data_IF_219575754963
#
_entry.id   IF_219575754963
#
_cell.length_a   1.000
_cell.length_b   1.000
_cell.length_c   1.000
_cell.angle_alpha   90.00
_cell.angle_beta   90.00
_cell.angle_gamma   90.00
#
_symmetry.space_group_name_H-M   'P 1'
#
loop_
_entity.id
_entity.type
_entity.pdbx_description
1 polymer ?
#
# COMPACT_ATOMS: atom_id res chain seq x y z
N UNK A 1 36.91 -0.42 15.60
CA UNK A 1 36.33 -0.99 15.12
C UNK A 1 36.33 -1.55 13.59
N UNK A 2 36.25 -2.75 13.40
CA UNK A 2 36.08 -2.96 12.39
C UNK A 2 35.95 -2.73 11.00
N UNK A 3 36.82 -2.10 10.46
CA UNK A 3 36.74 -1.54 8.80
C UNK A 3 35.76 -2.21 8.04
N UNK A 4 36.44 -3.89 7.75
CA UNK A 4 36.02 -4.34 6.76
C UNK A 4 34.59 -4.99 7.27
N UNK A 5 34.36 -5.26 8.51
CA UNK A 5 32.86 -5.45 8.81
C UNK A 5 32.21 -4.68 8.72
N UNK A 6 32.51 -3.42 8.63
CA UNK A 6 31.61 -2.14 8.51
C UNK A 6 31.11 -2.15 7.04
N UNK A 7 32.33 -2.18 5.80
CA UNK A 7 31.97 -2.16 4.95
C UNK A 7 31.03 -3.42 4.14
N UNK A 8 31.02 -4.92 4.39
CA UNK A 8 30.19 -5.56 4.73
C UNK A 8 28.95 -5.39 4.78
N UNK A 9 28.33 -5.06 6.26
CA UNK A 9 27.30 -4.31 6.44
C UNK A 9 26.20 -3.05 5.68
N UNK A 10 27.50 -2.19 5.77
CA UNK A 10 26.94 -1.28 4.58
C UNK A 10 26.59 -1.87 3.15
N UNK A 11 27.51 -2.71 2.85
CA UNK A 11 27.14 -3.48 1.29
C UNK A 11 25.45 -4.49 1.48
N UNK A 12 25.64 -4.71 2.26
CA UNK A 12 24.37 -5.38 2.86
C UNK A 12 23.14 -4.68 2.90
N UNK A 13 22.98 -3.57 3.43
CA UNK A 13 22.08 -2.69 3.57
C UNK A 13 21.75 -2.25 2.47
N UNK A 14 22.41 -1.61 1.54
CA UNK A 14 22.43 -0.85 -0.04
C UNK A 14 22.17 -2.33 -0.92
N UNK A 15 22.51 -3.02 -0.70
CA UNK A 15 21.99 -4.28 -1.42
C UNK A 15 20.54 -4.47 -1.55
N UNK A 16 20.30 -4.66 0.15
CA UNK A 16 18.79 -5.12 0.44
C UNK A 16 17.62 -3.64 0.07
N UNK A 17 18.33 -2.59 0.39
CA UNK A 17 17.46 -1.57 -0.22
C UNK A 17 17.28 -1.29 -1.45
N UNK A 18 18.24 -1.50 -2.02
CA UNK A 18 18.16 -1.28 -3.54
C UNK A 18 17.16 -1.94 -4.09
N UNK A 19 17.22 -3.70 -3.65
CA UNK A 19 16.16 -4.56 -3.94
C UNK A 19 14.19 -4.58 -3.75
N UNK A 20 14.00 -3.62 -3.02
CA UNK A 20 12.82 -3.27 -2.80
C UNK A 20 12.31 -1.84 -3.23
N UNK A 21 13.41 -1.06 -3.57
CA UNK A 21 13.07 0.31 -4.39
C UNK A 21 11.81 0.00 -5.52
N UNK A 22 10.67 0.99 -5.33
CA UNK A 22 9.82 1.10 -6.47
C UNK A 22 10.12 0.55 -7.81
N UNK A 23 10.98 1.59 -8.36
CA UNK A 23 11.63 0.84 -9.63
C UNK A 23 12.00 -0.39 -9.96
N UNK A 24 12.76 -0.74 -8.94
CA UNK A 24 13.14 -2.30 -9.30
C UNK A 24 11.77 -3.03 -9.42
N UNK A 25 10.80 -2.71 -8.34
CA UNK A 25 9.42 -4.04 -7.79
C UNK A 25 8.69 -3.67 -9.11
N UNK A 26 8.45 -2.61 -9.79
CA UNK A 26 7.36 -2.37 -10.81
C UNK A 26 8.07 -2.91 -12.21
N UNK A 27 9.23 -2.42 -12.66
CA UNK A 27 9.95 -3.16 -13.86
C UNK A 27 9.91 -4.89 -13.68
N UNK A 28 10.31 -5.36 -12.63
CA UNK A 28 9.77 -6.75 -12.13
C UNK A 28 8.10 -7.20 -12.36
N UNK A 29 7.44 -6.46 -11.93
CA UNK A 29 5.89 -6.80 -12.12
C UNK A 29 5.69 -6.73 -13.63
N UNK A 30 5.86 -5.96 -14.17
CA UNK A 30 5.71 -5.59 -15.57
C UNK A 30 6.12 -6.18 -16.77
N UNK A 31 7.22 -6.94 -16.39
CA UNK A 31 7.93 -8.14 -16.97
C UNK A 31 7.69 -9.18 -17.02
N UNK A 32 6.56 -9.39 -15.58
CA UNK A 32 6.47 -11.04 -14.98
C UNK A 32 4.74 -10.99 -16.42
N UNK A 33 4.64 -12.73 -16.30
CA UNK A 33 3.66 -13.46 -17.32
C UNK A 33 2.62 -12.81 -16.52
N UNK A 34 2.29 -12.23 -15.39
CA UNK A 34 0.84 -12.27 -14.73
C UNK A 34 0.34 -11.14 -14.93
N UNK A 35 1.38 -9.82 -16.09
CA UNK A 35 0.78 -8.79 -16.50
C UNK A 35 0.74 -8.59 -18.09
N UNK A 36 -0.83 -9.00 -18.58
CA UNK A 36 -0.90 -8.59 -19.74
C UNK A 36 -2.05 -7.85 -20.17
N UNK A 37 -1.37 -6.73 -20.75
CA UNK A 37 -2.54 -5.84 -20.76
C UNK A 37 -3.60 -6.18 -22.21
N UNK A 38 -4.64 -5.65 -22.11
CA UNK A 38 -5.82 -5.87 -23.28
C UNK A 38 -5.64 -5.23 -24.33
N UNK A 39 -5.99 -5.39 -25.23
CA UNK A 39 -5.93 -4.52 -26.89
C UNK A 39 -6.26 -3.00 -26.97
N UNK A 40 -7.00 -2.62 -25.85
CA UNK A 40 -7.34 -1.19 -25.79
C UNK A 40 -6.49 -0.18 -24.91
N UNK A 41 -7.11 0.55 -24.50
CA UNK A 41 -6.73 1.78 -23.56
C UNK A 41 -6.05 1.01 -22.10
N UNK A 42 -4.76 2.05 -21.61
CA UNK A 42 -3.84 1.89 -20.31
C UNK A 42 -3.96 2.72 -19.45
N UNK A 43 -4.83 2.91 -19.08
CA UNK A 43 -5.32 3.79 -17.71
C UNK A 43 -4.49 3.52 -16.19
N UNK A 44 -3.74 4.48 -15.76
CA UNK A 44 -2.47 4.45 -14.54
C UNK A 44 -3.16 5.04 -13.49
N UNK A 45 -3.52 4.16 -12.32
CA UNK A 45 -3.94 4.65 -10.81
C UNK A 45 -2.72 4.68 -10.13
N UNK A 46 -2.21 5.64 -9.64
CA UNK A 46 -0.72 6.05 -8.78
C UNK A 46 -1.14 6.38 -7.51
N UNK A 47 -1.35 5.76 -6.28
CA UNK A 47 -1.45 5.98 -4.94
C UNK A 47 -0.55 5.84 -4.07
N UNK A 48 -0.04 6.62 -3.13
CA UNK A 48 0.67 6.45 -1.50
C UNK A 48 1.88 7.16 -2.09
N UNK A 49 3.14 7.09 -0.89
CA UNK A 49 3.84 8.23 -1.04
C UNK A 49 5.13 7.74 -2.20
N UNK A 50 4.82 6.64 -2.66
CA UNK A 50 6.14 6.42 -3.50
C UNK A 50 5.23 6.31 -5.14
N UNK A 51 4.10 7.00 -5.25
CA UNK A 51 2.80 7.13 -6.57
C UNK A 51 3.67 7.48 -7.57
N UNK A 52 4.47 8.44 -7.22
CA UNK A 52 5.30 9.34 -8.30
C UNK A 52 6.22 8.27 -9.11
N UNK A 53 7.16 7.62 -8.01
CA UNK A 53 8.40 7.07 -8.33
C UNK A 53 8.10 5.85 -9.11
N UNK A 54 7.11 5.04 -8.89
CA UNK A 54 6.15 3.94 -9.57
C UNK A 54 5.51 4.50 -10.80
N UNK A 55 4.84 5.82 -10.96
CA UNK A 55 4.03 5.79 -12.05
C UNK A 55 4.97 6.31 -13.04
N UNK A 56 6.65 7.26 -13.08
CA UNK A 56 7.40 7.58 -13.45
C UNK A 56 7.90 6.22 -14.29
N UNK A 57 8.21 5.35 -13.55
CA UNK A 57 9.17 3.84 -13.92
C UNK A 57 7.94 3.04 -14.86
N UNK A 58 6.72 2.82 -14.34
CA UNK A 58 5.86 2.44 -15.48
C UNK A 58 5.34 2.85 -16.97
N UNK A 59 5.57 4.00 -16.30
CA UNK A 59 4.93 5.26 -17.95
C UNK A 59 6.63 4.82 -19.13
N UNK A 60 7.80 4.80 -18.27
CA UNK A 60 9.34 4.53 -18.78
C UNK A 60 9.32 3.18 -19.44
N UNK A 61 8.76 2.05 -18.53
CA UNK A 61 8.63 1.21 -19.06
C UNK A 61 7.80 0.70 -19.99
N UNK A 62 6.80 0.83 -20.04
CA UNK A 62 5.49 0.85 -21.15
C UNK A 62 5.65 1.42 -22.60
N UNK A 63 6.28 2.79 -22.65
CA UNK A 63 6.56 3.45 -23.29
C UNK A 63 5.22 4.80 -23.54
N UNK A 64 4.14 4.18 -23.28
CA UNK A 64 2.82 5.10 -23.21
C UNK A 64 1.67 4.48 -21.78
N UNK A 65 1.33 5.43 -21.45
CA UNK A 65 -0.34 5.20 -20.80
C UNK A 65 -1.13 6.34 -22.06
N UNK A 66 -2.40 5.97 -21.72
CA UNK A 66 -3.32 6.70 -22.39
C UNK A 66 -3.83 7.95 -22.17
N UNK A 67 -3.86 7.51 -20.28
CA UNK A 67 -4.26 8.71 -19.32
C UNK A 67 -4.01 8.09 -18.02
N UNK A 68 -3.39 9.13 -17.02
CA UNK A 68 -2.79 8.35 -15.48
C UNK A 68 -3.02 9.70 -14.47
N UNK A 69 -3.33 9.11 -13.27
CA UNK A 69 -3.00 10.08 -12.23
C UNK A 69 -2.24 9.62 -10.74
N UNK A 70 -1.59 10.28 -10.68
CA UNK A 70 -1.20 10.09 -9.56
C UNK A 70 -1.55 10.83 -7.79
N UNK A 71 -2.03 10.39 -7.02
CA UNK A 71 -2.30 10.64 -5.71
C UNK A 71 -0.84 10.64 -4.84
N UNK A 72 -0.19 11.44 -4.20
CA UNK A 72 0.95 11.77 -3.30
C UNK A 72 0.87 12.80 -2.08
N UNK A 73 1.68 12.18 -1.55
CA UNK A 73 2.02 13.40 -0.19
C UNK A 73 2.49 14.81 -0.64
N UNK A 74 2.20 15.99 -0.12
CA UNK A 74 2.61 16.99 -0.31
C UNK A 74 4.36 16.95 -0.51
N UNK A 75 5.07 17.46 -1.23
CA UNK A 75 6.77 17.22 -1.73
C UNK A 75 7.11 16.11 -2.13
N UNK A 76 6.14 15.49 -2.58
CA UNK A 76 6.92 13.89 -3.09
C UNK A 76 6.82 13.98 -4.77
N UNK A 77 5.54 15.11 -5.20
CA UNK A 77 5.85 15.17 -6.93
C UNK A 77 7.46 15.63 -7.36
N UNK A 78 7.96 14.99 -8.37
CA UNK A 78 9.64 15.08 -8.51
C UNK A 78 9.35 16.12 -10.03
N UNK A 79 8.04 15.57 -10.38
CA UNK A 79 8.37 16.48 -12.24
C UNK A 79 7.31 15.99 -13.03
N UNK A 80 7.21 16.64 -14.29
CA UNK A 80 5.66 15.95 -14.86
C UNK A 80 6.18 14.58 -15.38
N UNK A 81 4.72 13.79 -15.73
CA UNK A 81 5.12 12.43 -16.25
C UNK A 81 4.63 12.40 -17.61
N UNK A 82 4.67 12.00 -18.73
CA UNK A 82 3.96 12.36 -19.93
C UNK A 82 2.67 11.29 -19.86
N UNK A 83 1.69 11.73 -19.98
CA UNK A 83 -0.05 11.44 -20.14
C UNK A 83 -0.48 11.29 -18.82
N UNK A 84 -0.24 11.81 -17.73
CA UNK A 84 -0.04 11.17 -16.41
C UNK A 84 0.19 12.88 -15.52
N UNK A 85 -1.20 13.10 -14.57
CA UNK A 85 -1.41 13.94 -13.56
C UNK A 85 -1.16 14.21 -12.39
N UNK A 86 -0.31 15.00 -11.82
CA UNK A 86 -0.06 13.76 -10.59
C UNK A 86 -0.61 15.26 -9.41
N UNK A 87 -1.36 14.75 -8.38
CA UNK A 87 -2.14 15.54 -7.13
C UNK A 87 -0.63 15.43 -6.05
N UNK A 88 -1.20 16.29 -5.64
CA UNK A 88 -0.45 16.49 -3.59
C UNK A 88 -1.36 16.76 -2.87
N UNK A 89 -1.79 15.76 -1.67
CA UNK A 89 -2.77 15.85 -0.74
C UNK A 89 -2.23 15.36 0.51
N UNK A 90 -3.28 15.21 1.86
CA UNK A 90 -2.81 15.27 3.42
C UNK A 90 -2.46 13.48 3.47
N UNK A 91 -1.62 13.69 4.41
CA UNK A 91 -0.92 12.10 5.04
C UNK A 91 -0.35 12.63 6.29
N UNK A 92 -0.67 12.38 7.58
CA UNK A 92 -1.84 10.60 7.71
C UNK A 92 -3.36 11.06 7.91
N UNK A 93 -3.56 12.22 7.59
CA UNK A 93 -4.94 12.60 7.60
C UNK A 93 -5.31 12.87 5.86
N UNK A 94 -6.56 12.33 5.87
CA UNK A 94 -7.36 12.67 4.60
C UNK A 94 -7.49 14.70 4.22
N UNK A 95 -7.66 15.09 3.28
CA UNK A 95 -8.04 16.39 3.03
C UNK A 95 -8.72 16.31 1.90
N UNK A 96 -9.28 17.63 1.40
CA UNK A 96 -10.30 18.40 0.69
C UNK A 96 -9.42 18.09 -1.34
N UNK A 97 -8.35 17.90 -1.05
CA UNK A 97 -7.25 17.61 -2.53
C UNK A 97 -7.12 16.18 -2.22
N UNK A 98 -7.04 15.01 -1.42
CA UNK A 98 -7.26 13.71 -1.57
C UNK A 98 -8.66 13.33 -1.83
N UNK A 99 -9.80 14.14 -1.46
CA UNK A 99 -11.12 13.85 -1.95
C UNK A 99 -11.35 14.65 -3.64
N UNK A 100 -10.79 15.41 -4.08
CA UNK A 100 -10.93 15.82 -5.33
C UNK A 100 -9.97 14.79 -6.32
N UNK A 101 -8.93 14.60 -5.69
CA UNK A 101 -8.35 13.91 -6.64
C UNK A 101 -8.70 12.38 -6.80
N UNK A 102 -8.96 12.08 -5.64
CA UNK A 102 -9.48 10.79 -5.78
C UNK A 102 -11.25 10.78 -6.68
N UNK A 103 -11.85 11.72 -6.32
CA UNK A 103 -13.31 11.72 -7.48
C UNK A 103 -12.93 11.68 -8.96
N UNK A 104 -11.03 12.56 -9.52
CA UNK A 104 -11.07 12.00 -11.00
C UNK A 104 -10.06 11.29 -11.29
N UNK A 105 -9.81 10.67 -10.81
CA UNK A 105 -9.47 9.08 -10.48
C UNK A 105 -10.70 8.39 -10.66
N UNK A 106 -11.95 8.61 -10.12
CA UNK A 106 -13.13 7.46 -10.27
C UNK A 106 -13.48 7.85 -11.66
N UNK A 107 -13.61 8.97 -12.27
CA UNK A 107 -13.86 9.54 -13.44
C UNK A 107 -13.64 9.11 -14.47
N UNK A 108 -11.79 9.30 -14.20
CA UNK A 108 -11.11 8.37 -15.00
C UNK A 108 -11.36 7.40 -15.58
N UNK A 109 -11.82 6.17 -14.87
CA UNK A 109 -12.57 4.84 -14.60
C UNK A 109 -13.71 4.41 -14.91
N UNK A 110 -14.52 5.29 -15.12
CA UNK A 110 -15.87 5.34 -15.45
C UNK A 110 -16.12 4.90 -16.74
N UNK A 111 -17.30 3.84 -16.88
CA UNK A 111 -17.60 3.47 -18.50
C UNK A 111 -16.22 3.02 -19.47
N UNK A 112 -15.23 2.01 -18.63
CA UNK A 112 -14.16 1.54 -19.10
C UNK A 112 -14.76 0.15 -20.07
N UNK A 113 -14.29 -0.31 -21.17
CA UNK A 113 -14.74 -2.03 -21.77
C UNK A 113 -13.75 -2.62 -21.01
N UNK A 114 -14.41 -3.63 -21.45
CA UNK A 114 -13.30 -5.10 -21.28
C UNK A 114 -12.22 -4.79 -21.89
N UNK A 115 -11.99 -4.07 -22.94
CA UNK A 115 -10.79 -4.24 -23.52
C UNK A 115 -9.58 -3.04 -22.61
N UNK A 116 -10.08 -2.52 -21.82
CA UNK A 116 -9.15 -1.28 -21.09
C UNK A 116 -8.22 -1.83 -19.94
N UNK A 117 -7.25 -1.73 -19.74
CA UNK A 117 -6.46 -2.08 -18.34
C UNK A 117 -6.10 -0.94 -17.73
N UNK A 118 -6.41 -1.27 -16.34
CA UNK A 118 -5.95 -0.09 -15.11
C UNK A 118 -4.74 -0.85 -14.44
N UNK A 119 -3.81 0.26 -14.59
CA UNK A 119 -2.62 -0.16 -13.66
C UNK A 119 -2.58 0.98 -12.51
N UNK A 120 -2.98 -0.16 -11.67
CA UNK A 120 -3.27 0.32 -10.10
C UNK A 120 -1.82 -0.21 -9.36
N UNK A 121 -1.26 1.23 -9.19
CA UNK A 121 -0.14 1.16 -8.18
C UNK A 121 -0.01 1.97 -7.02
N UNK A 122 0.02 0.92 -5.61
CA UNK A 122 -0.04 1.16 -4.54
C UNK A 122 1.11 1.21 -3.57
N UNK A 123 1.20 2.70 -3.04
CA UNK A 123 1.89 2.24 -1.58
C UNK A 123 1.80 2.83 -0.74
N UNK A 124 2.49 2.69 0.42
CA UNK A 124 2.30 3.39 2.05
C UNK A 124 1.86 4.65 2.12
N UNK A 125 0.46 4.63 2.28
CA UNK A 125 0.26 6.26 3.06
C UNK A 125 -1.28 5.94 2.11
N UNK A 126 -1.40 5.33 1.09
CA UNK A 126 -2.75 5.27 0.54
C UNK A 126 -4.04 5.36 1.36
N UNK A 127 -4.65 4.91 2.42
CA UNK A 127 -5.29 4.94 3.47
C UNK A 127 -6.36 6.32 3.16
N UNK A 128 -5.45 7.60 3.21
CA UNK A 128 -5.43 8.95 3.39
C UNK A 128 -5.70 9.06 2.02
N UNK A 129 -4.34 9.05 1.53
CA UNK A 129 -4.53 9.64 -0.16
C UNK A 129 -5.21 9.27 -0.90
N UNK A 130 -6.05 8.47 -0.74
CA UNK A 130 -7.04 7.64 -1.77
C UNK A 130 -8.44 7.66 -1.36
N UNK A 131 -8.94 8.82 -0.61
CA UNK A 131 -10.17 8.91 -0.21
C UNK A 131 -11.26 9.60 -0.54
N UNK A 132 -12.60 8.60 -1.11
CA UNK A 132 -13.86 10.13 -1.23
C UNK A 132 -14.89 9.67 -0.11
N UNK A 133 -15.10 10.02 0.51
CA UNK A 133 -16.26 9.84 1.53
C UNK A 133 -17.49 9.85 1.09
N UNK A 134 -18.03 8.64 1.47
CA UNK A 134 -19.79 8.79 1.29
C UNK A 134 -20.70 9.64 2.26
N UNK A 135 -19.84 10.16 3.23
CA UNK A 135 -20.71 11.07 4.13
C UNK A 135 -19.91 12.52 4.42
N UNK A 136 -20.12 13.81 5.18
CA UNK A 136 -19.41 14.74 4.77
C UNK A 136 -17.91 14.67 5.51
N UNK A 137 -17.24 15.29 5.22
CA UNK A 137 -15.73 14.77 6.00
C UNK A 137 -15.54 15.15 6.88
N UNK A 138 -15.54 16.42 7.40
CA UNK A 138 -16.02 16.37 8.67
C UNK A 138 -16.54 15.21 10.24
N UNK A 139 -17.93 14.35 9.51
CA UNK A 139 -18.36 13.58 9.89
C UNK A 139 -17.58 12.31 9.86
N UNK A 140 -16.81 11.79 9.03
CA UNK A 140 -15.72 10.96 8.76
C UNK A 140 -14.47 10.97 9.69
N UNK A 141 -14.17 12.37 9.72
CA UNK A 141 -12.60 12.59 10.83
C UNK A 141 -13.41 12.23 11.91
N UNK A 142 -14.60 13.22 12.56
CA UNK A 142 -14.98 12.86 14.01
C UNK A 142 -15.14 11.81 14.27
N UNK A 143 -15.67 10.24 13.30
CA UNK A 143 -15.77 8.63 13.55
C UNK A 143 -14.56 8.44 13.83
N UNK A 144 -13.47 8.95 12.97
CA UNK A 144 -12.40 8.22 13.10
C UNK A 144 -11.48 8.72 14.30
N UNK A 145 -11.83 9.76 14.82
CA UNK A 145 -11.15 10.55 15.92
C UNK A 145 -11.50 9.60 16.98
N UNK A 146 -13.01 9.42 17.12
CA UNK A 146 -13.13 8.56 18.21
C UNK A 146 -12.69 7.19 18.13
N UNK A 147 -13.08 6.51 17.48
CA UNK A 147 -12.50 5.13 16.91
C UNK A 147 -10.88 5.19 17.61
N UNK A 148 -10.19 5.69 17.40
CA UNK A 148 -8.73 6.23 17.81
C UNK A 148 -8.54 6.39 19.16
N UNK A 149 -9.61 7.42 19.45
CA UNK A 149 -9.69 7.85 21.07
C UNK A 149 -10.06 6.72 22.08
N UNK A 150 -10.93 5.83 21.75
CA UNK A 150 -11.69 4.39 22.04
C UNK A 150 -10.82 3.24 22.19
N UNK A 151 -9.33 3.41 21.47
CA UNK A 151 -8.39 1.99 21.40
C UNK A 151 -8.79 1.22 20.37
N UNK A 152 -9.65 1.68 19.65
CA UNK A 152 -10.24 0.71 18.20
C UNK A 152 -8.69 -0.13 17.28
N UNK A 153 -9.01 -1.31 17.18
CA UNK A 153 -7.17 -1.89 16.10
C UNK A 153 -7.83 -1.20 15.19
N UNK A 154 -7.19 -1.75 14.19
CA UNK A 154 -6.72 -1.61 12.65
C UNK A 154 -8.10 -2.51 12.11
N UNK A 155 -8.52 -3.52 12.51
CA UNK A 155 -9.24 -4.24 11.58
C UNK A 155 -10.59 -3.55 11.78
N UNK A 156 -11.13 -3.08 13.36
CA UNK A 156 -11.96 -2.30 13.87
C UNK A 156 -12.19 -1.36 12.57
N UNK A 157 -10.78 -0.42 12.97
CA UNK A 157 -10.72 0.84 12.15
C UNK A 157 -11.15 0.77 10.42
N UNK A 158 -10.49 -0.15 10.37
CA UNK A 158 -10.86 -0.18 8.16
C UNK A 158 -12.14 -1.19 8.07
N UNK A 159 -12.69 -2.12 8.63
CA UNK A 159 -14.09 -2.39 8.95
C UNK A 159 -15.19 -1.04 8.62
N UNK A 160 -14.87 -0.28 9.77
CA UNK A 160 -15.86 1.44 9.34
C UNK A 160 -15.62 1.83 7.98
N UNK A 161 -14.00 2.10 8.25
CA UNK A 161 -13.30 3.20 6.80
C UNK A 161 -13.96 2.90 5.49
N UNK A 162 -13.66 1.31 5.34
CA UNK A 162 -14.43 0.48 4.19
C UNK A 162 -15.62 0.70 3.89
N UNK A 163 -16.97 1.05 4.35
CA UNK A 163 -17.82 1.31 3.88
C UNK A 163 -18.24 2.58 4.25
N UNK A 164 -17.46 3.59 4.66
CA UNK A 164 -17.85 4.94 4.60
C UNK A 164 -17.27 5.58 3.25
N UNK A 165 -16.25 4.94 2.57
CA UNK A 165 -16.12 5.63 1.33
C UNK A 165 -16.11 4.81 0.03
N UNK A 166 -16.29 5.88 -0.76
CA UNK A 166 -16.47 5.02 -2.76
C UNK A 166 -15.10 4.51 -2.99
N UNK A 167 -14.34 4.24 -2.23
CA UNK A 167 -12.66 3.65 -3.13
C UNK A 167 -12.37 2.29 -2.34
N UNK A 168 -12.53 2.34 -1.01
CA UNK A 168 -12.25 1.23 -0.35
C UNK A 168 -13.01 -0.27 -0.20
N UNK A 169 -12.14 -0.92 0.16
CA UNK A 169 -12.58 -2.08 0.29
C UNK A 169 -13.63 -3.06 -1.01
N UNK A 170 -13.15 -2.70 -2.06
CA UNK A 170 -12.87 -3.43 -3.27
C UNK A 170 -13.79 -2.42 -4.32
N UNK A 171 -14.15 -1.50 -3.18
CA UNK A 171 -15.16 -0.45 -4.43
C UNK A 171 -14.42 0.24 -5.79
N UNK A 172 -13.27 0.35 -5.90
CA UNK A 172 -12.14 0.89 -6.59
C UNK A 172 -12.30 -0.02 -7.81
N UNK A 173 -12.15 -1.01 -7.62
CA UNK A 173 -12.50 -2.50 -8.51
C UNK A 173 -13.43 -2.76 -9.39
N UNK A 174 -14.82 -2.41 -8.35
CA UNK A 174 -15.76 -2.38 -9.22
C UNK A 174 -16.32 -1.27 -9.95
N UNK A 175 -15.43 -0.18 -9.77
CA UNK A 175 -15.87 1.16 -10.64
C UNK A 175 -15.05 1.07 -11.77
N UNK A 176 -14.19 0.42 -11.79
CA UNK A 176 -13.38 -0.11 -12.85
C UNK A 176 -14.19 -0.86 -13.86
N UNK A 177 -14.85 -2.01 -13.76
CA UNK A 177 -15.31 -3.49 -14.56
C UNK A 177 -16.08 -2.56 -15.34
N UNK A 178 -16.30 -3.10 -16.60
CA UNK A 178 -15.56 -4.39 -16.75
C UNK A 178 -13.94 -4.61 -17.28
N UNK A 179 -13.52 -3.46 -16.99
CA UNK A 179 -11.65 -3.34 -17.72
C UNK A 179 -11.20 -4.38 -16.45
N UNK A 180 -9.97 -4.63 -16.97
CA UNK A 180 -9.27 -5.54 -16.29
C UNK A 180 -8.14 -4.67 -15.31
N UNK A 181 -7.83 -4.84 -13.76
CA UNK A 181 -6.67 -4.31 -13.10
C UNK A 181 -5.89 -5.15 -13.28
N UNK A 182 -4.42 -4.59 -13.12
CA UNK A 182 -3.46 -4.91 -12.77
C UNK A 182 -2.63 -4.17 -11.63
N UNK A 183 -2.64 -5.01 -10.25
CA UNK A 183 -2.51 -3.99 -9.40
C UNK A 183 -0.90 -4.50 -8.71
N UNK A 184 -0.11 -3.27 -8.56
CA UNK A 184 1.40 -3.71 -8.18
C UNK A 184 1.34 -3.14 -6.07
N UNK A 185 1.54 -3.93 -5.37
CA UNK A 185 1.57 -3.50 -4.38
C UNK A 185 2.83 -3.09 -3.52
N UNK A 186 3.07 -1.90 -3.67
CA UNK A 186 4.77 -1.91 -2.60
C UNK A 186 3.74 -2.10 -1.12
N UNK A 187 4.23 -3.00 -0.31
CA UNK A 187 3.50 -3.18 0.91
C UNK A 187 4.60 -3.09 1.96
N UNK A 188 3.81 -2.03 2.97
CA UNK A 188 4.77 -1.60 4.37
C UNK A 188 4.32 -2.23 5.59
N UNK A 189 3.38 -3.51 5.46
CA UNK A 189 2.97 -3.79 6.51
C UNK A 189 3.33 -5.54 6.49
N UNK A 190 3.77 -5.36 7.86
CA UNK A 190 3.44 -6.94 7.54
C UNK A 190 3.01 -8.07 7.54
N UNK A 191 3.56 -9.05 6.82
CA UNK A 191 2.61 -10.14 6.24
C UNK A 191 1.60 -10.02 5.22
N UNK A 192 1.95 -8.50 4.46
CA UNK A 192 1.19 -8.16 3.25
C UNK A 192 -0.39 -8.53 3.34
N UNK A 193 -1.10 -7.95 4.40
CA UNK A 193 -2.55 -8.19 4.37
C UNK A 193 -3.22 -7.12 3.48
N UNK A 194 -3.33 -7.61 2.38
CA UNK A 194 -3.58 -6.62 0.55
C UNK A 194 -5.12 -6.14 1.19
N UNK A 195 -6.06 -6.74 2.45
CA UNK A 195 -7.01 -6.03 2.40
C UNK A 195 -7.35 -4.35 3.46
N UNK A 196 -5.65 -4.46 3.88
CA UNK A 196 -4.88 -3.64 5.37
C UNK A 196 -4.26 -2.34 4.65
N UNK A 197 -3.42 -2.92 3.66
CA UNK A 197 -3.01 -1.90 2.59
C UNK A 197 -4.00 -0.78 2.01
N UNK A 198 -4.32 0.56 2.12
CA UNK A 198 -4.91 1.19 2.13
C UNK A 198 -6.25 1.45 2.28
N UNK A 199 -6.98 0.04 3.23
CA UNK A 199 -8.15 -0.55 3.28
C UNK A 199 -8.80 -0.88 2.09
N UNK A 200 -8.00 -1.63 0.93
CA UNK A 200 -8.05 -2.94 0.04
C UNK A 200 -9.48 -2.19 -1.13
N UNK A 201 -8.08 -1.43 -1.51
CA UNK A 201 -9.50 -0.75 -2.80
C UNK A 201 -9.35 -1.33 -3.94
N UNK A 202 -8.97 -2.33 -4.24
CA UNK A 202 -8.72 -3.93 -5.20
C UNK A 202 -8.86 -4.97 -4.91
N UNK A 203 -8.93 -5.09 -3.10
CA UNK A 203 -9.05 -6.36 -2.97
C UNK A 203 -10.67 -6.54 -2.15
N UNK A 204 -11.30 -8.21 -2.49
CA UNK A 204 -12.46 -8.19 -1.82
C UNK A 204 -12.81 -7.85 -0.22
N UNK A 205 -13.73 -6.85 0.28
CA UNK A 205 -13.85 -7.38 1.99
C UNK A 205 -14.29 -8.32 2.42
N UNK A 206 -13.51 -9.10 3.25
CA UNK A 206 -14.00 -9.88 4.56
C UNK A 206 -15.39 -9.73 5.32
N UNK A 207 -15.09 -8.61 5.58
CA UNK A 207 -15.74 -7.40 6.80
C UNK A 207 -17.03 -7.53 6.33
N UNK A 208 -18.23 -7.51 7.62
CA UNK A 208 -19.83 -7.30 7.05
C UNK A 208 -20.16 -6.19 7.97
N UNK A 209 -21.27 -6.20 7.04
CA UNK A 209 -22.39 -4.58 7.68
C UNK A 209 -22.67 -4.78 9.38
N UNK A 210 -22.97 -6.40 9.79
CA UNK A 210 -23.08 -6.58 11.37
C UNK A 210 -22.25 -6.58 11.91
N UNK A 211 -20.69 -6.55 11.81
CA UNK A 211 -19.24 -6.15 12.34
C UNK A 211 -19.47 -4.63 12.57
N UNK A 212 -19.87 -4.22 11.23
CA UNK A 212 -19.58 -2.49 11.39
C UNK A 212 -20.59 -1.67 12.18
N UNK A 213 -21.63 -2.08 12.17
CA UNK A 213 -22.86 -1.63 13.27
C UNK A 213 -22.30 -2.42 14.47
N UNK A 214 -22.12 -3.11 14.55
CA UNK A 214 -21.36 -3.94 16.22
C UNK A 214 -20.13 -2.84 16.74
N UNK A 215 -19.23 -2.89 16.07
CA UNK A 215 -18.31 -1.57 16.34
C UNK A 215 -18.78 -0.38 16.48
N UNK A 216 -19.52 -0.11 15.66
CA UNK A 216 -20.54 1.35 16.07
C UNK A 216 -20.96 1.20 17.36
N UNK A 217 -21.35 0.33 17.91
CA UNK A 217 -22.57 0.78 18.42
C UNK A 217 -21.16 0.25 19.91
N UNK A 218 -20.11 -0.61 19.98
CA UNK A 218 -19.08 -0.60 20.92
C UNK A 218 -18.53 0.89 21.47
N UNK A 219 -18.59 1.00 20.56
CA UNK A 219 -17.59 2.68 20.86
C UNK A 219 -18.69 4.34 20.56
N UNK A 220 -19.87 4.24 20.71
CA UNK A 220 -21.05 4.75 20.98
C UNK A 220 -20.82 5.86 19.50
N UNK A 221 -20.20 5.66 18.62
CA UNK A 221 -20.17 6.21 16.98
C UNK A 221 -21.44 7.32 17.04
N UNK A 222 -21.26 8.35 17.25
CA UNK A 222 -22.44 9.69 16.48
C UNK A 222 -22.71 9.73 14.94
N UNK A 223 -23.78 8.41 14.56
CA UNK A 223 -23.75 8.20 13.33
C UNK A 223 -24.79 8.89 12.65
N UNK A 224 -24.82 9.71 11.57
CA UNK A 224 -25.83 10.72 10.89
C UNK A 224 -26.51 9.41 9.77
N UNK A 225 -27.58 9.27 9.73
CA UNK A 225 -28.96 8.71 8.74
C UNK A 225 -27.94 8.28 7.60
N UNK A 226 -27.59 8.67 6.94
CA UNK A 226 -26.08 8.46 5.75
C UNK A 226 -25.52 7.61 6.01
N UNK A 227 -24.26 7.66 7.16
CA UNK A 227 -23.30 7.00 7.93
C UNK A 227 -23.89 5.99 8.15
N UNK A 228 -25.12 5.75 8.90
CA UNK A 228 -25.78 4.79 9.47
C UNK A 228 -26.29 3.73 8.16
N UNK A 229 -26.37 4.14 7.18
CA UNK A 229 -27.21 3.60 5.99
C UNK A 229 -25.96 3.04 5.49
N UNK A 230 -24.85 3.57 4.94
CA UNK A 230 -23.30 2.81 4.54
C UNK A 230 -23.47 2.04 4.93
N UNK A 231 -23.16 1.98 6.63
CA UNK A 231 -22.69 0.70 7.38
C UNK A 231 -23.20 -0.18 7.51
N UNK A 232 -24.73 -0.31 7.01
CA UNK A 232 -25.17 -1.76 6.69
C UNK A 232 -25.16 -2.05 5.03
N UNK A 233 -24.94 -1.24 3.94
CA UNK A 233 -24.56 -2.27 3.34
C UNK A 233 -23.58 -3.12 2.82
N UNK A 234 -23.12 -3.73 2.38
CA UNK A 234 -22.32 -4.58 2.01
C UNK A 234 -21.61 -4.36 0.86
N UNK A 235 -20.10 -4.47 1.11
CA UNK A 235 -18.76 -4.60 0.28
C UNK A 235 -18.50 -5.07 -0.94
N UNK A 236 -18.03 -4.70 -1.63
CA UNK A 236 -17.55 -6.40 -2.66
C UNK A 236 -17.39 -7.43 -2.33
N UNK A 237 -17.39 -8.50 -1.81
CA UNK A 237 -17.14 -10.16 -1.46
C UNK A 237 -16.45 -10.62 -2.51
N UNK A 238 -16.10 -10.54 -4.12
CA UNK A 238 -15.69 -10.73 -4.78
C UNK A 238 -15.37 -9.86 -6.24
N UNK A 239 -14.25 -9.87 -6.80
CA UNK A 239 -13.44 -9.62 -7.56
C UNK A 239 -13.12 -10.13 -8.81
N UNK A 240 -13.76 -9.81 -10.06
CA UNK A 240 -13.00 -11.09 -11.11
C UNK A 240 -11.96 -10.21 -11.97
N UNK A 241 -11.95 -9.21 -11.62
CA UNK A 241 -11.76 -8.01 -12.85
C UNK A 241 -9.98 -7.95 -12.30
N UNK A 242 -9.10 -8.35 -10.94
CA UNK A 242 -8.34 -7.86 -10.61
C UNK A 242 -7.13 -9.02 -10.53
N UNK A 243 -6.12 -8.71 -11.00
CA UNK A 243 -4.77 -9.68 -10.59
C UNK A 243 -3.91 -8.53 -10.07
N UNK A 244 -3.51 -9.31 -8.72
CA UNK A 244 -2.85 -8.24 -7.65
C UNK A 244 -1.49 -8.93 -7.79
N UNK A 245 -0.16 -8.29 -7.90
CA UNK A 245 1.51 -8.32 -6.84
C UNK A 245 1.89 -7.46 -6.34
N UNK A 246 2.43 -8.13 -5.55
CA UNK A 246 3.01 -7.96 -3.91
C UNK A 246 4.14 -7.37 -4.36
N UNK A 247 5.19 -6.78 -3.92
CA UNK A 247 6.32 -6.30 -4.76
C UNK A 247 7.39 -5.26 -3.54
N UNK A 248 8.33 -4.96 -3.10
CA UNK A 248 8.69 -4.35 -2.05
C UNK A 248 8.79 -4.87 -0.53
N UNK A 249 8.00 -5.57 -0.53
CA UNK A 249 7.58 -5.80 1.06
C UNK A 249 8.66 -6.20 2.36
N UNK A 250 8.93 -6.61 3.41
CA UNK A 250 10.10 -6.68 4.04
C UNK A 250 10.31 -8.20 4.21
N UNK A 251 9.83 -9.24 3.49
CA UNK A 251 9.77 -10.49 2.79
C UNK A 251 11.06 -10.35 2.23
N UNK A 252 10.83 -9.45 0.79
CA UNK A 252 12.13 -9.29 -0.10
C UNK A 252 12.93 -8.14 0.41
N UNK A 253 12.60 -7.49 1.33
CA UNK A 253 14.05 -6.94 2.54
C UNK A 253 15.08 -8.38 3.44
N UNK A 254 14.29 -8.57 3.57
CA UNK A 254 15.00 -9.62 4.18
C UNK A 254 16.06 -10.80 3.13
N UNK A 255 15.17 -11.20 2.35
CA UNK A 255 15.85 -12.51 1.22
C UNK A 255 16.61 -11.24 0.41
N UNK A 256 16.77 -10.23 0.43
CA UNK A 256 17.96 -9.69 -0.33
C UNK A 256 19.15 -9.69 0.40
N UNK A 257 18.81 -9.05 1.80
CA UNK A 257 19.96 -9.48 2.68
C UNK A 257 20.47 -10.33 2.83
N UNK A 258 19.65 -11.71 3.00
CA UNK A 258 20.01 -12.81 3.40
C UNK A 258 20.91 -13.40 1.93
N UNK A 259 20.69 -12.92 0.83
CA UNK A 259 21.42 -13.01 -0.41
C UNK A 259 22.75 -12.58 -0.52
N UNK A 260 22.37 -11.17 -0.31
CA UNK A 260 24.09 -10.83 0.20
C UNK A 260 25.05 -10.65 1.30
N UNK A 261 24.14 -11.08 1.99
CA UNK A 261 25.48 -11.89 3.28
C UNK A 261 26.08 -13.44 2.45
N UNK A 262 25.29 -14.04 1.98
CA UNK A 262 25.53 -15.28 1.28
C UNK A 262 26.91 -14.54 0.47
N UNK A 263 26.66 -13.76 -0.41
CA UNK A 263 27.79 -13.36 -1.64
C UNK A 263 29.12 -13.06 -0.91
N UNK A 264 28.90 -11.72 0.10
CA UNK A 264 30.11 -12.26 0.71
C UNK A 264 31.08 -13.01 1.94
N UNK A 265 30.47 -14.53 1.99
CA UNK A 265 30.89 -15.54 2.19
C UNK A 265 30.21 -15.76 4.01
N UNK A 266 29.20 -15.31 4.37
CA UNK A 266 28.39 -15.59 5.43
C UNK A 266 27.44 -16.32 5.55
N UNK A 267 27.12 -16.85 6.47
CA UNK A 267 26.06 -18.08 6.52
C UNK A 267 24.70 -17.33 7.49
N UNK A 268 24.14 -16.73 6.74
CA UNK A 268 22.88 -15.62 7.47
C UNK A 268 22.09 -16.98 7.71
N UNK A 269 21.23 -16.14 8.74
CA UNK A 269 19.83 -16.65 9.48
C UNK A 269 19.14 -15.72 9.47
N UNK A 270 17.75 -16.07 9.18
CA UNK A 270 17.02 -14.90 9.14
C UNK A 270 15.81 -15.48 10.66
N UNK A 271 16.38 -14.87 11.54
CA UNK A 271 15.05 -14.74 12.55
C UNK A 271 14.23 -14.59 12.35
N UNK A 272 13.26 -13.49 11.83
CA UNK A 272 11.89 -13.51 11.82
C UNK A 272 11.88 -12.25 10.50
N UNK A 273 11.20 -12.42 9.37
CA UNK A 273 10.46 -11.20 9.05
C UNK A 273 8.91 -10.88 9.29
N UNK A 274 8.66 -10.89 10.49
CA UNK A 274 7.16 -10.86 11.06
C UNK A 274 7.62 -9.88 12.88
N UNK A 275 9.08 -9.32 12.92
CA UNK A 275 9.25 -8.91 14.12
C UNK A 275 8.58 -7.24 14.21
N UNK A 276 7.37 -7.78 15.78
CA UNK A 276 6.59 -6.34 15.96
C UNK A 276 7.30 -5.95 17.41
N UNK A 277 7.99 -5.06 17.27
CA UNK A 277 8.08 -4.52 18.75
C UNK A 277 8.53 -2.84 18.61
N UNK A 278 8.79 -3.00 19.32
CA UNK A 278 9.63 -1.13 19.12
C UNK A 278 11.43 -1.76 18.99
N UNK A 279 11.55 -0.75 18.39
CA UNK A 279 13.20 -1.21 17.64
C UNK A 279 14.10 -1.13 18.64
N UNK A 280 14.10 -0.20 19.50
CA UNK A 280 14.80 0.27 20.92
C UNK A 280 15.08 -1.33 21.67
N UNK A 281 14.01 -2.34 21.50
CA UNK A 281 14.07 -2.81 22.34
C UNK A 281 14.91 -4.25 21.61
N UNK A 282 13.77 -4.34 20.06
CA UNK A 282 15.13 -5.63 18.86
C UNK A 282 16.27 -5.00 19.17
N UNK A 283 16.94 -3.81 19.08
CA UNK A 283 18.11 -3.38 19.26
C UNK A 283 19.04 -4.07 20.68
N UNK A 284 18.44 -4.07 21.60
CA UNK A 284 18.95 -4.46 22.73
C UNK A 284 19.30 -5.82 22.60
N UNK A 285 18.28 -6.49 22.25
CA UNK A 285 18.20 -7.84 22.35
C UNK A 285 19.50 -8.29 21.45
N UNK A 286 19.72 -7.76 20.32
CA UNK A 286 20.47 -8.07 19.08
C UNK A 286 21.58 -7.60 19.92
N UNK A 287 21.89 -6.85 20.25
CA UNK A 287 23.22 -6.21 20.87
C UNK A 287 23.98 -7.10 21.95
N UNK A 288 22.51 -7.79 22.51
CA UNK A 288 23.48 -8.68 24.06
C UNK A 288 23.44 -10.03 23.19
N UNK A 289 23.16 -10.58 22.10
CA UNK A 289 22.74 -11.87 21.73
C UNK A 289 24.82 -11.47 20.90
N UNK A 290 24.96 -10.51 20.10
CA UNK A 290 26.19 -10.02 19.80
C UNK A 290 27.47 -9.82 20.91
N UNK A 291 27.14 -9.44 22.28
CA UNK A 291 28.13 -9.05 23.39
C UNK A 291 28.30 -10.90 23.92
N UNK A 292 27.52 -11.70 23.02
CA UNK A 292 27.58 -13.14 24.00
C UNK A 292 28.45 -13.79 23.06
N UNK A 293 28.36 -13.38 21.79
CA UNK A 293 28.99 -14.13 21.06
C UNK A 293 30.74 -13.64 20.58
N UNK A 294 30.97 -12.05 20.79
CA UNK A 294 32.08 -11.09 20.57
C UNK A 294 33.27 -12.07 21.72
N UNK A 295 34.27 -12.08 20.59
CA UNK A 295 35.34 -13.25 20.80
C UNK A 295 35.74 -14.78 20.79
N UNK A 296 34.08 -14.72 20.06
CA UNK A 296 34.34 -16.42 19.72
C UNK A 296 34.50 -16.88 17.88
N UNK A 297 35.07 -15.74 17.09
CA UNK A 297 36.29 -16.01 16.03
C UNK A 297 34.59 -16.10 14.99
N UNK A 298 33.13 -16.53 15.44
CA UNK A 298 32.14 -15.98 14.24
C UNK A 298 31.93 -14.38 13.76
N UNK A 299 31.69 -14.41 12.43
CA UNK A 299 31.20 -13.60 11.84
C UNK A 299 29.80 -12.91 12.23
N UNK A 300 29.32 -12.15 12.94
CA UNK A 300 28.08 -11.63 13.10
C UNK A 300 27.45 -10.81 12.22
N UNK A 301 26.32 -10.29 11.16
CA UNK A 301 26.74 -9.29 10.27
C UNK A 301 24.89 -9.40 10.57
#
# INVERSE_FOLDING_TARGET
MNTALRQDADTIIASSLKAVLPDAAVRRALGSEAFHPQDGRILLVAVGKAAWQMAHTAVAALGRVDEGIVITKYGHVRGTIPGVTCYEAGHPVPDENSFAATEKALTMVQNLTDKATVLFLLSGGGSALFEKPLIPGAELQELTNRLLAGGADIVEMNTIRKRLSAVKGGRFALACAPAKIFSIVLSDILGDPLDMIASGPAVPDSSTGEQAIAIARKYRLPLSKEANACLTQETPKVLNNVTTQITGSVRELSKAAVDACRTLGYTPVLLTDHLCCEAREAGSFLGSIARTHAGQGQKFA
#
